data_IF_631437077342
#
_entry.id   IF_631437077342
#
_cell.length_a   1.000
_cell.length_b   1.000
_cell.length_c   1.000
_cell.angle_alpha   90.00
_cell.angle_beta   90.00
_cell.angle_gamma   90.00
#
_symmetry.space_group_name_H-M   'P 1'
#
loop_
_entity.id
_entity.type
_entity.pdbx_description
1 polymer ?
#
# COMPACT_ATOMS: atom_id res chain seq x y z
N UNK A 1 8.57 -18.73 23.31
CA UNK A 1 7.50 -18.39 23.19
C UNK A 1 6.55 -19.70 22.41
N UNK A 2 5.33 -19.83 22.75
CA UNK A 2 4.31 -21.09 22.38
C UNK A 2 4.23 -20.17 21.28
N UNK A 3 4.09 -21.37 19.97
CA UNK A 3 3.94 -20.40 18.58
C UNK A 3 2.35 -20.40 18.87
N UNK A 4 1.64 -19.68 18.65
CA UNK A 4 -0.01 -19.74 17.85
C UNK A 4 -0.46 -20.59 16.61
N UNK A 5 -0.96 -21.80 17.22
CA UNK A 5 -1.92 -23.31 16.42
C UNK A 5 -2.96 -21.64 15.84
N UNK A 6 -2.15 -21.79 14.27
CA UNK A 6 -3.05 -20.70 13.47
C UNK A 6 -4.29 -22.18 13.15
N UNK A 7 -5.85 -21.00 12.55
CA UNK A 7 -6.25 -21.60 11.90
C UNK A 7 -6.49 -21.92 10.45
N UNK A 8 -5.90 -21.20 10.02
CA UNK A 8 -6.03 -20.92 8.67
C UNK A 8 -4.47 -20.74 7.79
N UNK A 9 -4.37 -21.50 6.93
CA UNK A 9 -3.21 -21.29 6.27
C UNK A 9 -2.33 -20.19 5.68
N UNK A 10 -3.28 -18.88 5.65
CA UNK A 10 -2.87 -17.93 5.21
C UNK A 10 -2.40 -16.86 6.71
N UNK A 11 -3.35 -17.31 7.78
CA UNK A 11 -2.32 -16.53 8.77
C UNK A 11 -0.91 -17.09 9.29
N UNK A 12 -0.55 -18.13 9.48
CA UNK A 12 0.73 -19.14 9.44
C UNK A 12 1.68 -18.31 8.30
N UNK A 13 0.81 -18.19 6.83
CA UNK A 13 1.88 -17.67 5.78
C UNK A 13 2.24 -16.08 6.29
N UNK A 14 1.33 -15.68 7.02
CA UNK A 14 1.37 -14.01 7.41
C UNK A 14 2.12 -13.85 8.31
N UNK A 15 2.50 -14.41 9.50
CA UNK A 15 3.17 -15.06 10.24
C UNK A 15 4.30 -14.89 10.06
N UNK A 16 5.18 -15.99 9.39
CA UNK A 16 6.13 -16.31 8.50
C UNK A 16 6.39 -14.98 7.20
N UNK A 17 5.56 -14.32 6.82
CA UNK A 17 5.87 -12.89 6.14
C UNK A 17 5.94 -13.48 4.78
N UNK A 18 5.02 -14.05 4.77
CA UNK A 18 4.40 -13.99 3.35
C UNK A 18 2.94 -14.19 2.96
N UNK A 19 2.13 -14.20 2.28
CA UNK A 19 1.07 -13.67 2.00
C UNK A 19 0.68 -15.08 0.54
N UNK A 20 -0.27 -15.78 0.77
CA UNK A 20 -0.77 -16.74 -0.22
C UNK A 20 -1.96 -15.78 -1.42
N UNK A 21 -1.80 -16.57 -2.09
CA UNK A 21 -2.44 -16.19 -3.65
C UNK A 21 -4.30 -16.66 -3.53
N UNK A 22 -4.38 -17.68 -2.81
CA UNK A 22 -5.89 -17.81 -2.03
C UNK A 22 -5.81 -17.95 -1.01
N UNK A 23 -7.23 -17.85 -0.70
CA UNK A 23 -7.94 -17.82 0.89
C UNK A 23 -7.79 -18.85 1.36
N UNK A 24 -7.75 -19.94 0.71
CA UNK A 24 -8.20 -21.30 1.07
C UNK A 24 -7.35 -22.65 1.58
N UNK A 25 -6.93 -21.95 -0.50
CA UNK A 25 -5.30 -23.79 -0.68
C UNK A 25 -4.60 -22.60 -1.03
N UNK A 26 -3.73 -21.84 -0.73
CA UNK A 26 -2.25 -21.33 -1.35
C UNK A 26 -1.74 -22.30 -1.58
N UNK A 27 -1.46 -22.44 -3.03
CA UNK A 27 -0.47 -23.12 -3.82
C UNK A 27 1.17 -22.36 -3.87
N UNK A 28 0.76 -20.84 -4.16
CA UNK A 28 1.70 -20.14 -4.18
C UNK A 28 1.88 -18.46 -2.85
N UNK A 29 3.11 -18.18 -2.51
CA UNK A 29 3.09 -17.21 -1.71
C UNK A 29 3.44 -16.59 -1.89
N UNK A 30 3.95 -14.85 -1.59
CA UNK A 30 4.53 -14.00 -2.01
C UNK A 30 4.97 -12.75 -0.75
N UNK A 31 6.42 -13.60 -0.47
CA UNK A 31 6.75 -12.46 0.42
C UNK A 31 6.14 -11.06 0.65
N UNK A 32 6.04 -10.54 1.62
CA UNK A 32 5.64 -9.31 1.96
C UNK A 32 6.34 -8.09 1.52
N UNK A 33 7.76 -8.49 1.78
CA UNK A 33 9.06 -7.73 1.44
C UNK A 33 9.09 -7.43 -0.52
N UNK A 34 8.64 -8.20 -1.20
CA UNK A 34 8.55 -8.25 -2.33
C UNK A 34 7.15 -7.22 -2.95
N UNK A 35 6.56 -7.83 -1.91
CA UNK A 35 5.43 -6.61 -2.28
C UNK A 35 5.78 -5.13 -1.66
N UNK A 36 5.96 -5.33 -0.81
CA UNK A 36 6.48 -4.23 -0.01
C UNK A 36 7.61 -2.80 -1.12
N UNK A 37 8.62 -3.91 -1.92
CA UNK A 37 9.59 -3.76 -2.76
C UNK A 37 8.51 -3.26 -4.08
N UNK A 38 7.66 -3.65 -4.72
CA UNK A 38 6.65 -3.47 -5.59
C UNK A 38 6.18 -2.49 -5.37
N UNK A 39 5.67 -1.78 -4.53
CA UNK A 39 4.32 -1.10 -4.17
C UNK A 39 5.57 0.26 -4.09
N UNK A 40 6.97 0.32 -3.95
CA UNK A 40 7.59 1.32 -4.35
C UNK A 40 7.59 1.76 -5.33
N UNK A 41 8.49 1.02 -5.80
CA UNK A 41 8.55 0.70 -7.65
C UNK A 41 8.00 1.45 -7.80
N UNK A 42 6.23 1.27 -7.87
CA UNK A 42 5.33 1.52 -8.83
C UNK A 42 4.93 3.38 -8.08
N UNK A 43 5.70 3.60 -6.97
CA UNK A 43 5.57 4.93 -6.42
C UNK A 43 6.74 5.71 -6.86
N UNK A 44 7.96 4.96 -7.37
CA UNK A 44 8.95 6.03 -8.03
C UNK A 44 8.75 5.84 -9.58
N UNK A 45 7.93 5.04 -10.04
CA UNK A 45 8.38 4.65 -11.58
C UNK A 45 6.63 4.28 -12.15
N UNK A 46 5.63 4.83 -12.31
CA UNK A 46 3.93 4.71 -12.76
C UNK A 46 4.04 3.52 -14.05
N UNK A 47 4.96 4.10 -14.40
CA UNK A 47 5.20 3.15 -16.00
C UNK A 47 5.77 1.75 -15.15
N UNK A 48 5.76 1.09 -14.06
CA UNK A 48 6.20 -0.43 -13.86
C UNK A 48 5.13 -1.11 -13.54
N UNK A 49 4.71 -1.47 -14.24
CA UNK A 49 3.56 -2.18 -14.57
C UNK A 49 3.13 -3.70 -13.28
N UNK A 50 2.76 -4.26 -12.93
CA UNK A 50 2.41 -5.97 -12.19
C UNK A 50 2.47 -7.07 -13.59
N UNK A 51 2.23 -7.03 -14.71
CA UNK A 51 2.56 -7.49 -15.74
C UNK A 51 4.48 -7.69 -15.68
N UNK A 52 4.74 -6.91 -15.85
CA UNK A 52 6.69 -6.68 -15.65
C UNK A 52 7.16 -7.07 -13.96
N UNK A 53 6.44 -6.60 -13.24
CA UNK A 53 7.37 -7.39 -11.58
C UNK A 53 7.07 -8.82 -12.08
N UNK A 54 5.57 -9.21 -12.81
CA UNK A 54 5.44 -10.86 -12.70
C UNK A 54 6.68 -11.99 -12.90
N UNK A 55 6.62 -10.77 -14.81
CA UNK A 55 7.90 -11.32 -15.35
C UNK A 55 9.32 -11.28 -15.04
N UNK A 56 9.67 -10.19 -13.89
CA UNK A 56 10.62 -10.28 -13.31
C UNK A 56 10.45 -11.37 -12.58
N UNK A 57 9.77 -11.59 -11.87
CA UNK A 57 9.82 -12.64 -10.56
C UNK A 57 9.76 -13.98 -11.16
N UNK A 58 9.48 -14.24 -12.29
CA UNK A 58 9.67 -15.72 -13.25
C UNK A 58 11.27 -15.43 -13.82
N UNK A 59 11.83 -14.61 -14.01
CA UNK A 59 12.72 -14.56 -14.65
C UNK A 59 13.59 -14.85 -13.15
N UNK A 60 13.64 -14.42 -12.25
CA UNK A 60 14.42 -14.12 -10.59
C UNK A 60 14.51 -15.66 -10.79
N UNK A 61 13.43 -16.39 -10.66
CA UNK A 61 13.28 -17.88 -10.38
C UNK A 61 13.58 -18.69 -11.87
N UNK A 62 14.32 -18.48 -12.74
CA UNK A 62 14.24 -19.50 -14.18
C UNK A 62 13.04 -20.21 -14.50
N UNK A 63 11.88 -19.24 -14.12
CA UNK A 63 10.53 -20.24 -14.67
C UNK A 63 10.28 -19.63 -15.59
N UNK A 64 9.57 -20.70 -17.19
CA UNK A 64 8.30 -19.47 -17.87
C UNK A 64 7.47 -18.58 -17.19
N UNK A 65 7.23 -17.57 -18.10
CA UNK A 65 5.72 -16.83 -17.42
C UNK A 65 4.69 -17.62 -18.00
N UNK A 66 3.80 -17.43 -16.88
CA UNK A 66 2.19 -18.37 -16.89
C UNK A 66 1.43 -17.20 -16.50
N UNK A 67 0.22 -17.03 -17.52
CA UNK A 67 -0.79 -16.13 -17.21
C UNK A 67 -1.33 -15.95 -15.80
N UNK A 68 -1.48 -17.42 -14.86
CA UNK A 68 -2.60 -17.63 -14.00
C UNK A 68 -1.30 -16.97 -12.58
N UNK A 69 -0.04 -17.11 -12.77
CA UNK A 69 0.95 -16.11 -12.02
C UNK A 69 0.91 -14.58 -11.72
N UNK A 70 0.38 -13.90 -13.00
CA UNK A 70 0.06 -12.75 -12.96
C UNK A 70 -1.61 -12.67 -12.04
N UNK A 71 -2.38 -13.38 -12.35
CA UNK A 71 -3.50 -13.21 -11.38
C UNK A 71 -3.39 -13.28 -10.16
N UNK A 72 -2.42 -14.17 -9.55
CA UNK A 72 -2.16 -14.55 -7.97
C UNK A 72 -1.49 -13.42 -7.89
N UNK A 73 -0.29 -13.01 -8.79
CA UNK A 73 0.50 -11.64 -7.99
C UNK A 73 -1.06 -10.43 -7.83
N UNK A 74 -1.72 -9.91 -8.85
CA UNK A 74 -2.34 -9.17 -8.72
C UNK A 74 -3.42 -9.40 -7.45
N UNK A 75 -3.89 -10.79 -7.63
CA UNK A 75 -4.50 -10.80 -5.97
C UNK A 75 -4.01 -10.84 -4.72
N UNK A 76 -2.97 -11.09 -5.02
CA UNK A 76 -2.17 -10.77 -3.72
C UNK A 76 -1.66 -9.62 -3.23
N UNK A 77 -1.73 -8.62 -4.37
CA UNK A 77 -1.10 -7.35 -4.02
C UNK A 77 -2.59 -6.39 -3.37
N UNK A 78 -3.41 -6.65 -4.41
CA UNK A 78 -4.78 -6.01 -3.85
C UNK A 78 -5.38 -6.27 -2.60
N UNK A 79 -4.92 -7.70 -1.83
CA UNK A 79 -4.77 -7.72 -0.17
C UNK A 79 -3.44 -7.62 0.49
N UNK A 80 -2.63 -7.47 0.20
CA UNK A 80 -1.61 -6.79 0.65
C UNK A 80 -1.85 -5.24 0.72
N UNK A 81 -2.50 -4.29 -0.38
CA UNK A 81 -2.72 -2.86 0.16
C UNK A 81 -3.64 -2.85 0.70
N UNK A 82 -5.04 -3.94 0.86
CA UNK A 82 -6.00 -3.63 1.81
C UNK A 82 -5.50 -4.04 3.32
N UNK A 83 -4.25 -4.31 3.45
CA UNK A 83 -4.31 -4.77 4.89
C UNK A 83 -3.37 -3.54 5.29
N UNK A 84 -2.18 -2.81 4.67
CA UNK A 84 -1.69 -1.76 4.81
C UNK A 84 -2.66 -0.46 4.81
N UNK A 85 -3.80 -0.74 4.17
CA UNK A 85 -5.02 0.60 4.38
C UNK A 85 -5.59 0.29 6.22
N UNK A 86 -6.06 -0.71 5.77
CA UNK A 86 -6.62 -1.26 7.73
C UNK A 86 -5.62 -0.66 8.42
N UNK A 87 -4.55 -0.95 8.75
CA UNK A 87 -3.21 -0.94 9.30
C UNK A 87 -3.20 0.68 9.37
N UNK A 88 -3.33 1.27 8.53
CA UNK A 88 -2.92 2.54 7.99
C UNK A 88 -4.29 3.32 9.24
N UNK A 89 -5.79 2.50 8.94
CA UNK A 89 -6.95 3.36 9.07
C UNK A 89 -6.50 2.92 11.30
N UNK A 90 -6.12 1.96 11.49
CA UNK A 90 -6.11 1.99 12.98
C UNK A 90 -5.18 2.76 13.28
N UNK A 91 -4.01 2.88 12.95
CA UNK A 91 -2.55 3.83 13.26
C UNK A 91 -3.60 5.17 13.32
N UNK A 92 -4.24 5.46 12.20
CA UNK A 92 -4.92 6.80 12.13
C UNK A 92 -6.06 6.81 13.51
N UNK A 93 -6.73 5.83 13.59
CA UNK A 93 -7.40 6.13 15.49
C UNK A 93 -6.74 5.99 16.45
N UNK A 94 -5.62 5.23 16.64
CA UNK A 94 -4.71 5.39 17.48
C UNK A 94 -4.10 6.98 17.61
N UNK A 95 -4.08 7.37 16.85
CA UNK A 95 -3.13 8.91 17.35
C UNK A 95 -3.98 10.08 17.20
N UNK A 96 -5.58 9.74 17.49
CA UNK A 96 -6.71 10.85 16.77
C UNK A 96 -7.17 11.18 15.81
N UNK A 97 -6.46 10.52 14.98
CA UNK A 97 -6.62 11.09 13.35
C UNK A 97 -7.79 10.63 12.58
N UNK A 98 -8.97 10.45 13.47
CA UNK A 98 -10.10 9.47 12.10
C UNK A 98 -10.95 10.00 11.58
N UNK A 99 -11.01 11.73 12.72
CA UNK A 99 -12.47 12.52 12.02
C UNK A 99 -11.88 12.64 10.24
N UNK A 100 -13.26 13.02 9.58
CA UNK A 100 -13.30 12.93 8.12
C UNK A 100 -12.13 14.42 7.92
N UNK A 101 -12.68 15.14 8.48
CA UNK A 101 -12.07 16.40 8.13
C UNK A 101 -10.64 16.97 9.00
N UNK A 102 -10.61 15.71 9.95
CA UNK A 102 -8.67 15.83 10.62
C UNK A 102 -7.63 16.12 9.41
N UNK A 103 -7.55 15.54 8.18
CA UNK A 103 -6.64 16.14 7.56
C UNK A 103 -6.60 17.47 6.65
N UNK A 104 -7.40 17.43 6.54
CA UNK A 104 -8.01 19.36 5.84
C UNK A 104 -7.63 20.07 7.37
N UNK A 105 -7.97 19.87 8.42
CA UNK A 105 -7.09 20.77 9.57
C UNK A 105 -5.91 20.33 9.98
N UNK A 106 -5.43 19.86 9.84
CA UNK A 106 -4.10 19.08 10.57
C UNK A 106 -2.87 18.70 9.12
N UNK A 107 -3.33 18.12 8.09
CA UNK A 107 -2.07 17.41 7.46
C UNK A 107 -1.57 18.17 6.48
N UNK A 108 -1.67 19.55 6.09
CA UNK A 108 -0.82 20.86 5.37
C UNK A 108 -0.77 22.11 6.11
N UNK A 109 0.01 22.14 7.07
CA UNK A 109 0.40 23.29 8.18
C UNK A 109 0.24 24.67 7.34
N UNK A 110 1.28 24.41 6.13
CA UNK A 110 1.30 25.71 5.20
C UNK A 110 0.04 25.91 4.33
N UNK A 111 -1.09 24.91 4.52
CA UNK A 111 -2.07 25.09 3.27
C UNK A 111 -3.09 25.81 4.55
N UNK A 112 -3.50 25.46 5.25
CA UNK A 112 -4.82 25.08 6.45
C UNK A 112 -4.24 25.93 7.90
N UNK A 113 -3.29 25.86 7.86
CA UNK A 113 -2.72 26.27 9.23
C UNK A 113 -3.53 27.69 9.29
N UNK A 114 -4.03 28.10 10.61
CA UNK A 114 -4.19 29.32 11.28
C UNK A 114 -3.74 29.84 11.95
N UNK A 115 -2.88 30.76 12.32
CA UNK A 115 -2.47 31.40 13.85
C UNK A 115 -3.00 31.99 14.51
N UNK A 116 -3.28 32.13 15.65
CA UNK A 116 -3.52 32.99 16.10
C UNK A 116 -3.77 34.01 16.17
N UNK A 117 -4.72 35.16 15.66
CA UNK A 117 -4.56 36.52 15.35
C UNK A 117 -4.30 36.41 13.99
N UNK A 118 -4.34 35.78 12.74
CA UNK A 118 -4.24 35.95 11.68
C UNK A 118 -5.53 36.40 11.18
N UNK A 119 -5.16 37.67 10.77
CA UNK A 119 -6.21 38.46 9.57
C UNK A 119 -6.87 37.60 8.66
N UNK A 120 -8.10 37.58 8.69
CA UNK A 120 -8.76 37.33 7.62
C UNK A 120 -8.69 37.48 6.17
N UNK A 121 -8.05 37.17 5.11
CA UNK A 121 -7.44 37.29 3.70
C UNK A 121 -8.53 37.39 3.06
N UNK A 122 -8.68 38.45 1.79
CA UNK A 122 -9.29 37.68 0.47
C UNK A 122 -9.50 37.34 -0.28
N UNK A 123 -8.41 36.08 -0.10
CA UNK A 123 -7.64 35.25 -0.29
C UNK A 123 -7.07 34.33 0.30
N UNK A 124 -7.76 33.53 1.12
CA UNK A 124 -7.31 32.57 2.42
C UNK A 124 -6.14 31.60 1.65
N UNK A 125 -5.95 31.15 0.48
CA UNK A 125 -5.57 29.64 -0.13
C UNK A 125 -5.22 30.13 -1.40
N UNK A 126 -3.97 29.42 -1.52
CA UNK A 126 -3.22 29.62 -2.56
C UNK A 126 -2.88 28.04 -3.23
N UNK A 127 -3.23 27.06 -3.94
CA UNK A 127 -3.19 25.70 -4.46
C UNK A 127 -1.79 26.38 -5.83
N UNK A 128 -0.64 25.10 -4.93
CA UNK A 128 -0.04 24.61 -6.15
C UNK A 128 0.24 22.88 -6.21
N UNK A 129 -0.47 22.71 -7.57
CA UNK A 129 -0.41 21.30 -7.73
C UNK A 129 0.93 20.74 -8.40
N UNK A 130 1.96 20.10 -7.38
CA UNK A 130 2.75 19.67 -8.28
C UNK A 130 2.05 19.11 -9.50
N UNK A 131 3.00 19.44 -10.56
CA UNK A 131 2.72 19.30 -11.73
C UNK A 131 2.58 18.12 -12.84
N UNK A 132 2.03 17.27 -12.45
CA UNK A 132 1.64 15.99 -12.67
C UNK A 132 3.01 15.33 -13.18
N UNK A 133 4.15 14.83 -12.59
CA UNK A 133 5.27 14.11 -12.36
C UNK A 133 4.83 12.82 -13.20
N UNK A 134 3.62 12.44 -13.22
CA UNK A 134 3.19 11.34 -14.08
C UNK A 134 3.13 10.90 -15.61
N UNK A 135 2.98 12.47 -16.00
CA UNK A 135 2.77 12.51 -17.84
C UNK A 135 4.49 12.81 -18.47
N UNK A 136 5.62 12.01 -17.83
CA UNK A 136 6.65 12.38 -18.38
C UNK A 136 7.13 10.43 -19.10
#
# INVERSE_FOLDING_TARGET
>A
MARPHHTFPNENLIYHGYLGCSPIYPTVAISLRTLAIFRQACRACPHFSIHTQCKTLCHLHNMPYRPYLFQQLTQAFDVYLEIIHRVDQKIRVALNRSAREWRLRNECPACFYRVEDEPTLTFDWFISIDGNNSLK
#
